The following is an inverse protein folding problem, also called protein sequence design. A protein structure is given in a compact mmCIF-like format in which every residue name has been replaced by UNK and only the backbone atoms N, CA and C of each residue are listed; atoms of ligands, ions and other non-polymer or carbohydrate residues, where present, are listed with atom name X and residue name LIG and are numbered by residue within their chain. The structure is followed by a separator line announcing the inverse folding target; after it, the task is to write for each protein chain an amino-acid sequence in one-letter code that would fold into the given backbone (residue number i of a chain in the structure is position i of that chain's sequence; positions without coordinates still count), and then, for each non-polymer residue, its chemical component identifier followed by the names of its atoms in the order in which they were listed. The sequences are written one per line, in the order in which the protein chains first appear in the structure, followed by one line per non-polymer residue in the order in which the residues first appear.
data_IF_712885201538
#
_entry.id   IF_712885201538
#
_cell.length_a   1.000
_cell.length_b   1.000
_cell.length_c   1.000
_cell.angle_alpha   90.00
_cell.angle_beta   90.00
_cell.angle_gamma   90.00
#
_symmetry.space_group_name_H-M   'P 1'
#
loop_
_entity.id
_entity.type
_entity.pdbx_description
1 polymer ?
#
# COMPACT_ATOMS: atom_id res chain seq x y z
N UNK A 1 -62.27 -20.73 -16.65
CA UNK A 1 -61.96 -21.40 -15.51
C UNK A 1 -60.94 -23.08 -15.60
N UNK A 2 -59.90 -23.04 -15.07
CA UNK A 2 -59.25 -24.37 -14.63
C UNK A 2 -59.04 -24.59 -13.45
N UNK A 3 -59.19 -25.17 -12.54
CA UNK A 3 -59.08 -25.54 -10.90
C UNK A 3 -57.70 -25.18 -11.02
N UNK A 4 -57.53 -24.78 -9.35
CA UNK A 4 -56.56 -24.32 -8.66
C UNK A 4 -55.50 -26.34 -8.49
N UNK A 5 -54.46 -26.50 -9.34
CA UNK A 5 -53.42 -28.14 -8.50
C UNK A 5 -52.59 -27.24 -7.36
N UNK A 6 -52.37 -27.49 -6.39
CA UNK A 6 -51.57 -27.06 -5.13
C UNK A 6 -50.98 -28.14 -5.46
N UNK A 7 -49.70 -28.37 -5.83
CA UNK A 7 -48.66 -29.20 -5.71
C UNK A 7 -47.68 -28.56 -4.33
N UNK A 8 -47.71 -29.40 -3.82
CA UNK A 8 -46.85 -29.28 -2.36
C UNK A 8 -45.58 -29.51 -2.57
N UNK A 9 -44.51 -28.97 -3.52
CA UNK A 9 -43.03 -28.79 -3.27
C UNK A 9 -42.82 -27.14 -3.55
N UNK A 10 -42.06 -26.54 -2.28
CA UNK A 10 -42.11 -25.44 -2.00
C UNK A 10 -40.81 -24.58 -3.02
N UNK A 11 -40.52 -25.09 -4.34
CA UNK A 11 -39.81 -24.38 -5.10
C UNK A 11 -39.97 -24.85 -6.52
N UNK A 12 -40.11 -23.99 -7.51
CA UNK A 12 -40.48 -24.07 -8.58
C UNK A 12 -39.35 -24.62 -9.10
N UNK A 13 -39.18 -25.55 -10.12
CA UNK A 13 -38.14 -26.28 -11.19
C UNK A 13 -38.07 -25.22 -12.14
N UNK A 14 -36.77 -24.75 -12.26
CA UNK A 14 -36.60 -23.75 -13.17
C UNK A 14 -35.83 -25.00 -14.52
N UNK A 15 -36.78 -24.46 -15.52
CA UNK A 15 -36.48 -25.18 -16.66
C UNK A 15 -35.15 -24.71 -17.35
N UNK A 16 -34.35 -25.55 -17.84
CA UNK A 16 -32.95 -25.11 -18.63
C UNK A 16 -33.11 -24.18 -19.72
N UNK A 17 -32.03 -22.83 -19.43
CA UNK A 17 -31.38 -21.96 -20.04
C UNK A 17 -32.33 -22.41 -21.39
N UNK A 18 -33.11 -21.46 -22.24
CA UNK A 18 -33.46 -21.82 -23.74
C UNK A 18 -32.22 -22.04 -24.56
N UNK A 19 -32.27 -22.74 -25.66
CA UNK A 19 -31.32 -22.58 -26.91
C UNK A 19 -30.76 -21.72 -27.52
N UNK A 20 -31.34 -20.39 -27.45
CA UNK A 20 -31.29 -19.14 -28.05
C UNK A 20 -30.56 -18.65 -27.15
N UNK A 21 -29.74 -18.73 -26.26
CA UNK A 21 -28.73 -17.98 -25.32
C UNK A 21 -27.17 -18.05 -26.27
N UNK A 22 -27.38 -19.31 -27.19
CA UNK A 22 -26.16 -19.42 -27.96
C UNK A 22 -25.65 -17.59 -28.98
N UNK A 23 -26.70 -17.28 -29.15
CA UNK A 23 -26.81 -15.66 -29.75
C UNK A 23 -26.16 -14.90 -28.89
N UNK A 24 -25.80 -14.37 -27.48
CA UNK A 24 -25.29 -13.61 -27.02
C UNK A 24 -24.19 -14.07 -26.23
N UNK A 25 -23.51 -15.28 -26.37
CA UNK A 25 -22.35 -15.86 -25.73
C UNK A 25 -21.25 -15.35 -26.54
N UNK A 26 -21.39 -14.86 -27.80
CA UNK A 26 -20.40 -14.01 -28.25
C UNK A 26 -19.92 -12.50 -27.96
N UNK A 27 -21.17 -12.13 -27.39
CA UNK A 27 -20.82 -10.84 -26.88
C UNK A 27 -20.13 -10.38 -25.51
N UNK A 28 -21.20 -11.82 -24.85
CA UNK A 28 -20.39 -11.95 -23.64
C UNK A 28 -18.66 -12.18 -23.74
N UNK A 29 -18.42 -13.20 -24.85
CA UNK A 29 -17.07 -13.15 -24.90
C UNK A 29 -16.25 -12.59 -25.12
N UNK A 30 -17.01 -11.22 -26.47
CA UNK A 30 -16.35 -10.15 -26.42
C UNK A 30 -15.90 -8.98 -25.43
N UNK A 31 -17.39 -9.11 -24.52
CA UNK A 31 -16.69 -7.99 -23.70
C UNK A 31 -16.15 -8.97 -22.80
N UNK A 32 -15.59 -9.98 -22.25
CA UNK A 32 -15.39 -10.97 -21.12
C UNK A 32 -13.77 -10.53 -21.79
N UNK A 33 -12.88 -10.91 -23.17
CA UNK A 33 -12.16 -10.50 -23.59
C UNK A 33 -11.51 -9.11 -24.16
N UNK A 34 -11.81 -8.01 -23.70
CA UNK A 34 -11.85 -7.19 -24.04
C UNK A 34 -11.81 -6.78 -22.53
N UNK A 35 -12.29 -7.20 -21.01
CA UNK A 35 -12.08 -6.76 -19.72
C UNK A 35 -10.64 -7.63 -19.82
N UNK A 36 -10.48 -8.72 -20.00
CA UNK A 36 -9.03 -9.26 -19.96
C UNK A 36 -7.75 -8.62 -20.23
N UNK A 37 -8.43 -8.07 -21.74
CA UNK A 37 -6.60 -7.20 -22.34
C UNK A 37 -6.80 -6.06 -21.51
N UNK A 38 -7.88 -5.23 -21.21
CA UNK A 38 -7.72 -4.24 -20.46
C UNK A 38 -7.43 -4.42 -18.77
N UNK A 39 -6.86 -5.91 -18.39
CA UNK A 39 -6.30 -5.73 -16.87
C UNK A 39 -5.55 -6.95 -17.42
N UNK A 40 -5.01 -7.23 -18.52
CA UNK A 40 -3.90 -8.28 -18.98
C UNK A 40 -2.73 -8.22 -18.27
N UNK A 41 -2.41 -6.33 -17.74
CA UNK A 41 -0.98 -6.34 -16.97
C UNK A 41 -1.29 -6.30 -15.46
N UNK A 42 -2.93 -6.57 -15.07
CA UNK A 42 -2.96 -6.61 -13.10
C UNK A 42 -3.43 -7.91 -13.07
N UNK A 43 -3.54 -8.89 -14.41
CA UNK A 43 -3.30 -10.18 -13.52
C UNK A 43 -1.83 -10.47 -13.33
N UNK A 44 -1.56 -11.54 -12.19
CA UNK A 44 0.20 -11.01 -12.06
C UNK A 44 0.79 -12.52 -12.59
N UNK A 45 1.36 -12.17 -13.41
CA UNK A 45 2.30 -13.13 -14.69
C UNK A 45 2.76 -14.31 -13.77
N UNK A 46 2.62 -14.25 -12.27
CA UNK A 46 2.97 -15.56 -11.07
C UNK A 46 2.12 -16.50 -10.81
N UNK A 47 1.93 -17.63 -12.10
CA UNK A 47 1.27 -19.03 -11.81
C UNK A 47 1.12 -19.11 -10.07
N UNK A 48 2.51 -18.86 -9.49
CA UNK A 48 2.02 -19.39 -8.23
C UNK A 48 1.24 -18.57 -7.34
N UNK A 49 1.25 -17.51 -7.48
CA UNK A 49 0.56 -15.90 -6.64
C UNK A 49 -0.81 -16.66 -6.95
N UNK A 50 -1.51 -16.50 -8.10
CA UNK A 50 -2.77 -17.14 -8.65
C UNK A 50 -3.25 -18.52 -8.56
N UNK A 51 -2.23 -19.89 -8.32
CA UNK A 51 -2.59 -21.06 -7.48
C UNK A 51 -2.89 -20.44 -5.85
N UNK A 52 -2.40 -19.48 -5.39
CA UNK A 52 -2.48 -19.48 -4.13
C UNK A 52 -3.96 -18.17 -3.64
N UNK A 53 -4.01 -17.34 -4.68
CA UNK A 53 -4.80 -16.75 -4.39
C UNK A 53 -6.24 -17.21 -4.97
N UNK A 54 -5.81 -18.31 -5.84
CA UNK A 54 -7.49 -19.35 -5.97
C UNK A 54 -7.95 -19.97 -4.56
N UNK A 55 -9.17 -19.63 -4.33
CA UNK A 55 -9.74 -20.57 -3.26
C UNK A 55 -10.13 -21.95 -3.34
N UNK A 56 -9.05 -22.53 -2.47
CA UNK A 56 -9.38 -23.95 -2.24
C UNK A 56 -10.76 -24.84 -1.31
N UNK A 57 -11.14 -23.80 -1.04
CA UNK A 57 -12.51 -24.78 -0.70
C UNK A 57 -13.39 -24.25 -1.58
N UNK A 58 -14.18 -25.21 -1.68
CA UNK A 58 -15.50 -24.76 -2.25
C UNK A 58 -15.65 -23.65 -1.69
N UNK A 59 -16.76 -22.69 -2.13
CA UNK A 59 -17.28 -21.44 -1.47
C UNK A 59 -18.69 -21.85 -1.09
N UNK A 60 -18.71 -22.69 0.11
CA UNK A 60 -20.05 -22.98 0.48
C UNK A 60 -20.54 -21.99 0.47
N UNK A 61 -21.79 -21.59 -0.61
CA UNK A 61 -22.27 -19.98 -0.91
C UNK A 61 -23.59 -20.69 0.76
N UNK A 62 -23.09 -19.45 1.47
CA UNK A 62 -23.86 -19.56 2.57
C UNK A 62 -25.39 -18.46 2.76
N UNK A 63 -25.91 -18.43 1.24
CA UNK A 63 -26.66 -18.12 0.94
C UNK A 63 -28.10 -18.77 0.03
N UNK A 64 -28.65 -20.02 1.12
CA UNK A 64 -29.79 -20.48 0.68
C UNK A 64 -31.04 -18.87 1.25
N UNK A 65 -31.60 -18.30 -0.25
CA UNK A 65 -32.44 -17.81 0.69
C UNK A 65 -33.44 -18.56 1.30
N UNK A 66 -33.50 -17.90 2.76
CA UNK A 66 -34.32 -18.32 3.81
C UNK A 66 -35.78 -17.57 2.96
N UNK A 67 -36.39 -18.16 2.51
CA UNK A 67 -37.57 -17.16 1.91
C UNK A 67 -38.26 -16.47 2.91
N UNK A 68 -38.15 -15.45 2.89
CA UNK A 68 -38.55 -14.26 3.62
C UNK A 68 -40.43 -14.21 3.77
N UNK A 69 -40.93 -15.14 4.33
CA UNK A 69 -42.75 -15.29 4.44
C UNK A 69 -43.16 -15.12 5.83
N UNK A 70 -42.68 -13.43 6.43
CA UNK A 70 -44.19 -13.47 7.23
C UNK A 70 -43.42 -11.36 7.57
N UNK A 71 -44.67 -10.63 7.18
CA UNK A 71 -44.26 -9.37 7.37
C UNK A 71 -43.80 -8.09 6.15
N UNK A 72 -44.71 -8.14 5.36
CA UNK A 72 -44.68 -6.79 4.19
C UNK A 72 -44.38 -5.95 5.19
N UNK A 73 -42.89 -5.21 5.11
CA UNK A 73 -42.79 -3.89 5.03
C UNK A 73 -42.03 -3.89 3.77
N UNK A 74 -42.38 -2.28 3.45
CA UNK A 74 -41.25 -1.93 2.01
C UNK A 74 -39.83 -1.61 2.71
N UNK A 75 -38.77 -2.27 1.89
CA UNK A 75 -37.34 -2.08 2.31
C UNK A 75 -36.96 -0.67 1.17
N UNK A 76 -37.05 0.61 1.93
CA UNK A 76 -37.03 1.63 1.47
C UNK A 76 -35.30 1.49 1.09
N UNK A 77 -34.83 1.22 -0.37
CA UNK A 77 -33.09 1.50 -0.29
C UNK A 77 -32.49 2.68 -0.11
N UNK A 78 -32.43 3.36 1.28
CA UNK A 78 -31.62 4.25 1.42
C UNK A 78 -29.74 4.53 0.53
N UNK A 79 -30.49 4.48 -0.16
CA UNK A 79 -28.62 4.43 -0.98
C UNK A 79 -27.80 5.90 -0.04
N UNK A 80 -27.05 5.02 0.71
CA UNK A 80 -25.54 6.22 1.08
C UNK A 80 -25.49 6.75 -0.15
N UNK A 81 -25.80 8.13 -0.16
CA UNK A 81 -24.92 8.87 -1.58
C UNK A 81 -23.74 9.14 -1.34
N UNK A 82 -22.96 8.99 -2.00
CA UNK A 82 -21.56 8.89 -1.56
C UNK A 82 -21.08 10.55 -2.16
N UNK A 83 -21.53 11.68 -1.04
CA UNK A 83 -20.98 12.91 -1.68
C UNK A 83 -19.65 12.96 -1.68
N UNK A 84 -19.66 13.47 -3.11
CA UNK A 84 -18.57 14.07 -3.61
C UNK A 84 -18.93 15.45 -4.38
N UNK A 85 -19.33 16.01 -3.40
CA UNK A 85 -19.34 17.86 -3.27
C UNK A 85 -18.03 18.23 -3.65
N UNK A 86 -17.54 19.17 -4.19
CA UNK A 86 -16.81 20.07 -4.27
C UNK A 86 -16.04 20.86 -3.19
N UNK A 87 -16.89 20.78 -2.79
CA UNK A 87 -16.78 21.32 -0.96
C UNK A 87 -16.38 20.59 -0.10
N UNK A 88 -16.40 19.22 -0.32
CA UNK A 88 -15.48 18.44 0.94
C UNK A 88 -14.27 18.17 0.42
N UNK A 89 -13.66 18.38 -0.87
CA UNK A 89 -12.78 18.22 -1.63
C UNK A 89 -11.69 19.17 -1.04
N UNK A 90 -12.77 20.53 -0.85
CA UNK A 90 -11.86 22.00 -0.12
C UNK A 90 -11.25 21.67 1.09
N UNK A 91 -12.12 20.83 1.87
CA UNK A 91 -11.56 20.96 3.16
C UNK A 91 -10.53 20.29 3.72
N UNK A 92 -9.37 20.50 3.48
CA UNK A 92 -7.96 20.48 3.54
C UNK A 92 -7.57 19.53 5.04
N UNK A 93 -6.95 18.74 5.19
CA UNK A 93 -6.83 17.81 5.45
C UNK A 93 -6.67 17.66 7.06
N UNK A 94 -6.43 18.64 8.08
CA UNK A 94 -6.64 18.08 9.49
C UNK A 94 -7.98 17.70 10.42
N UNK A 95 -8.93 18.67 10.25
CA UNK A 95 -10.05 18.13 10.66
C UNK A 95 -10.77 16.92 10.41
N UNK A 96 -11.28 16.30 9.00
CA UNK A 96 -10.99 14.92 8.31
C UNK A 96 -10.19 14.03 8.92
N UNK A 97 -8.90 14.56 9.25
CA UNK A 97 -7.99 13.96 10.18
C UNK A 97 -8.34 13.54 11.27
N UNK A 98 -8.58 14.59 12.12
CA UNK A 98 -9.12 14.59 13.40
C UNK A 98 -10.31 13.61 14.00
N UNK A 99 -11.85 13.77 12.90
CA UNK A 99 -12.65 13.16 12.81
C UNK A 99 -12.40 11.76 12.78
N UNK A 100 -11.86 10.92 11.54
CA UNK A 100 -10.92 9.95 11.59
C UNK A 100 -10.57 9.53 12.50
N UNK A 101 -9.60 9.99 13.08
CA UNK A 101 -8.43 9.86 14.52
C UNK A 101 -9.66 9.63 16.16
N UNK A 102 -10.59 10.54 15.73
CA UNK A 102 -11.42 10.38 16.71
C UNK A 102 -12.08 9.18 16.79
N UNK A 103 -12.65 8.06 15.65
CA UNK A 103 -13.14 7.25 15.32
C UNK A 103 -12.58 5.83 15.90
N UNK A 104 -10.74 5.94 15.39
CA UNK A 104 -9.92 4.99 15.94
C UNK A 104 -9.90 5.28 16.97
N UNK A 105 -9.60 6.06 17.90
CA UNK A 105 -9.20 6.51 19.35
C UNK A 105 -10.56 6.10 20.42
N UNK A 106 -11.53 6.57 20.23
CA UNK A 106 -13.22 6.28 20.97
C UNK A 106 -12.94 4.87 21.24
N UNK A 107 -12.49 3.75 20.90
CA UNK A 107 -12.49 2.60 21.48
C UNK A 107 -11.00 2.30 22.49
N UNK A 108 -10.53 2.72 22.02
CA UNK A 108 -8.90 2.31 22.55
C UNK A 108 -8.43 3.74 23.72
N UNK A 109 -8.64 4.77 24.04
CA UNK A 109 -8.23 5.83 25.36
C UNK A 109 -9.18 6.32 25.99
N UNK A 110 -9.23 6.63 26.79
CA UNK A 110 -9.93 6.81 27.97
C UNK A 110 -10.67 8.40 27.63
N UNK A 111 -11.79 8.38 27.71
CA UNK A 111 -13.08 9.79 27.25
C UNK A 111 -12.58 11.27 28.25
N UNK A 112 -11.42 11.66 28.81
CA UNK A 112 -10.66 12.62 28.77
C UNK A 112 -9.86 13.14 27.75
N UNK A 113 -9.38 11.95 26.63
CA UNK A 113 -8.64 13.02 25.59
C UNK A 113 -9.70 12.75 24.58
N UNK A 114 -10.93 12.37 24.52
CA UNK A 114 -11.89 12.21 23.65
C UNK A 114 -12.25 14.12 23.38
N UNK A 115 -12.44 14.54 24.88
CA UNK A 115 -12.80 15.78 24.80
C UNK A 115 -11.91 17.09 24.45
N UNK A 116 -10.59 16.43 24.92
CA UNK A 116 -9.39 17.04 23.78
C UNK A 116 -9.59 17.14 22.45
N UNK A 117 -9.63 15.90 21.95
CA UNK A 117 -10.28 15.99 20.48
C UNK A 117 -11.39 16.93 20.30
N UNK A 118 -12.24 16.78 20.51
CA UNK A 118 -13.62 17.40 20.52
C UNK A 118 -13.38 19.40 20.52
N UNK A 119 -12.45 19.69 21.75
CA UNK A 119 -11.63 20.54 21.47
C UNK A 119 -11.19 21.18 20.22
N UNK A 120 -10.19 20.54 19.76
CA UNK A 120 -9.48 20.94 18.33
C UNK A 120 -10.43 20.74 17.09
N UNK A 121 -11.25 19.50 17.28
CA UNK A 121 -12.46 19.78 15.93
C UNK A 121 -13.37 21.12 16.41
N UNK A 122 -13.75 21.84 17.63
CA UNK A 122 -14.16 22.79 17.65
C UNK A 122 -13.68 24.65 17.43
N UNK A 123 -11.99 24.11 17.98
CA UNK A 123 -10.93 25.39 17.52
C UNK A 123 -11.00 25.21 15.66
N UNK A 124 -11.27 23.92 15.33
CA UNK A 124 -10.97 24.07 13.87
C UNK A 124 -12.45 24.35 12.97
N UNK A 125 -13.59 24.01 13.67
CA UNK A 125 -14.83 24.72 13.36
C UNK A 125 -14.72 26.30 13.29
N UNK A 126 -14.20 27.03 13.94
CA UNK A 126 -14.29 28.30 13.76
C UNK A 126 -13.32 28.60 11.94
N UNK A 127 -12.93 28.09 11.17
CA UNK A 127 -12.45 28.10 10.34
C UNK A 127 -13.83 29.10 9.19
N UNK A 128 -13.72 29.64 8.31
CA UNK A 128 -14.41 30.38 7.49
C UNK A 128 -15.56 29.63 7.28
N UNK A 129 -15.61 28.59 7.64
CA UNK A 129 -17.28 27.43 6.89
C UNK A 129 -18.16 27.98 8.10
N UNK A 130 -17.56 28.19 9.40
CA UNK A 130 -19.04 28.64 10.38
C UNK A 130 -19.73 30.10 9.84
N UNK A 131 -18.79 30.99 9.69
CA UNK A 131 -19.34 32.31 9.37
C UNK A 131 -20.04 32.08 7.73
N UNK A 132 -20.22 31.12 7.17
CA UNK A 132 -20.55 31.00 5.84
C UNK A 132 -21.90 29.88 6.25
N UNK A 133 -22.02 29.25 7.38
CA UNK A 133 -23.29 28.50 7.40
C UNK A 133 -24.24 29.49 8.48
N UNK A 134 -24.00 30.23 8.67
CA UNK A 134 -24.84 31.55 9.55
C UNK A 134 -25.72 30.74 10.85
N UNK A 135 -25.12 29.11 11.86
CA UNK A 135 -25.80 28.38 12.34
C UNK A 135 -25.24 29.41 13.89
N UNK A 136 -25.53 30.25 14.38
CA UNK A 136 -25.85 31.08 15.35
C UNK A 136 -26.21 29.87 16.69
N UNK A 137 -25.60 30.28 17.48
CA UNK A 137 -25.71 29.25 18.77
C UNK A 137 -27.12 30.17 19.06
N UNK A 138 -27.42 29.14 20.02
CA UNK A 138 -29.36 29.25 20.63
C UNK A 138 -29.49 30.21 21.68
N UNK A 139 -30.37 31.52 20.97
CA UNK A 139 -29.69 32.72 22.05
C UNK A 139 -30.23 32.30 23.32
N UNK A 140 -31.43 31.16 23.55
CA UNK A 140 -31.72 30.55 24.45
C UNK A 140 -30.96 29.48 24.91
N UNK A 141 -30.52 29.55 26.34
CA UNK A 141 -30.25 28.01 27.04
C UNK A 141 -31.70 27.13 26.85
N UNK A 142 -32.01 25.86 26.62
CA UNK A 142 -32.97 24.97 26.51
C UNK A 142 -32.64 24.28 28.13
N UNK A 143 -34.22 25.15 28.86
CA UNK A 143 -34.08 24.70 30.30
C UNK A 143 -33.78 23.24 30.72
N UNK A 144 -33.41 23.15 31.43
CA UNK A 144 -33.18 21.83 31.98
C UNK A 144 -33.94 20.94 32.07
N UNK A 145 -35.07 19.95 32.07
CA UNK A 145 -35.52 19.26 32.30
C UNK A 145 -35.18 18.53 33.94
N UNK A 146 -36.38 18.95 34.90
CA UNK A 146 -36.03 18.60 36.02
C UNK A 146 -36.69 16.75 36.13
N UNK A 147 -36.04 16.00 36.25
CA UNK A 147 -36.62 14.78 36.72
C UNK A 147 -38.12 14.35 37.28
N UNK A 148 -38.94 13.79 37.07
CA UNK A 148 -39.81 13.03 37.29
C UNK A 148 -39.16 12.30 38.44
N UNK A 149 -40.51 11.71 39.55
CA UNK A 149 -40.07 10.78 40.32
C UNK A 149 -39.75 9.38 39.70
N UNK A 150 -40.39 8.73 38.74
CA UNK A 150 -40.28 7.57 37.59
C UNK A 150 -38.88 7.48 37.26
N UNK A 151 -38.71 9.19 37.01
CA UNK A 151 -37.33 8.69 35.91
C UNK A 151 -36.05 8.49 37.00
N UNK A 152 -36.38 9.43 38.25
CA UNK A 152 -35.21 9.20 39.26
C UNK A 152 -35.38 7.62 39.72
N UNK A 153 -36.74 6.71 39.92
CA UNK A 153 -36.69 5.31 39.91
C UNK A 153 -35.60 4.49 38.93
N UNK A 154 -35.52 5.45 37.63
CA UNK A 154 -34.88 4.27 36.63
C UNK A 154 -33.69 5.35 36.47
N UNK A 155 -33.19 5.76 37.07
CA UNK A 155 -31.80 6.08 36.93
C UNK A 155 -31.02 5.64 38.25
N UNK A 156 -31.72 5.62 39.99
CA UNK A 156 -31.47 4.82 40.90
C UNK A 156 -30.94 3.49 40.21
N UNK A 157 -31.88 2.73 39.61
CA UNK A 157 -31.71 1.40 39.22
C UNK A 157 -30.34 1.37 38.19
N UNK A 158 -30.37 2.30 37.61
CA UNK A 158 -29.47 2.29 36.22
C UNK A 158 -27.64 2.24 37.49
N UNK A 159 -27.83 3.57 37.85
CA UNK A 159 -26.65 3.77 39.19
C UNK A 159 -26.26 2.11 40.21
N UNK A 160 -27.27 1.79 40.45
CA UNK A 160 -27.15 0.31 40.91
C UNK A 160 -26.40 -0.99 40.25
N UNK A 161 -26.77 -0.74 38.84
CA UNK A 161 -26.10 -1.79 37.81
C UNK A 161 -24.59 -1.53 37.56
N UNK A 162 -24.67 0.33 37.74
CA UNK A 162 -22.86 0.46 37.34
C UNK A 162 -21.68 0.31 38.84
N UNK A 163 -23.00 0.48 39.89
CA UNK A 163 -21.72 0.28 41.25
C UNK A 163 -21.72 -1.36 41.22
N UNK A 164 -22.09 -2.40 40.52
CA UNK A 164 -22.04 -3.74 40.38
C UNK A 164 -20.29 -3.65 40.16
N UNK A 165 -19.20 -4.51 40.93
CA UNK A 165 -17.86 -4.65 40.74
C UNK A 165 -18.02 -4.84 39.13
N UNK A 166 -17.19 -5.10 38.61
CA UNK A 166 -16.69 -4.90 37.22
C UNK A 166 -16.28 -6.86 37.14
N UNK A 167 -16.93 -7.54 36.78
CA UNK A 167 -16.81 -8.90 36.40
C UNK A 167 -15.07 -9.29 36.19
N UNK A 168 -14.29 -9.85 36.38
CA UNK A 168 -12.62 -10.01 36.27
C UNK A 168 -13.11 -10.68 34.96
N UNK A 169 -11.74 -10.69 34.00
CA UNK A 169 -11.88 -10.59 32.29
C UNK A 169 -11.49 -12.59 32.81
N UNK A 170 -12.28 -12.78 31.72
CA UNK A 170 -12.38 -14.86 31.75
C UNK A 170 -10.54 -14.54 31.30
N UNK A 171 -10.38 -15.73 32.31
CA UNK A 171 -8.30 -15.73 31.81
C UNK A 171 -8.53 -16.22 29.83
N UNK A 172 -7.32 -15.99 29.60
CA UNK A 172 -7.17 -16.00 27.94
C UNK A 172 -6.87 -18.20 27.94
N UNK A 173 -7.94 -18.50 26.82
CA UNK A 173 -7.64 -19.73 26.65
C UNK A 173 -6.47 -20.00 26.49
N UNK A 174 -5.20 -21.00 26.51
CA UNK A 174 -4.40 -21.53 26.45
C UNK A 174 -4.27 -21.58 24.86
N UNK A 175 -3.32 -21.22 24.50
CA UNK A 175 -2.99 -21.65 22.99
C UNK A 175 -3.12 -22.67 22.42
N UNK A 176 -4.54 -23.28 21.67
CA UNK A 176 -4.44 -24.51 21.39
C UNK A 176 -3.11 -24.68 20.39
N UNK A 177 -2.31 -26.23 20.91
CA UNK A 177 -1.39 -26.90 20.05
C UNK A 177 -1.95 -26.68 18.81
N UNK A 178 -0.50 -26.11 17.90
CA UNK A 178 -0.61 -25.92 16.34
C UNK A 178 -0.38 -26.90 15.82
N UNK A 179 -0.83 -26.94 14.56
CA UNK A 179 -0.37 -28.13 13.69
C UNK A 179 0.95 -28.01 13.26
N UNK A 180 1.57 -29.13 13.22
CA UNK A 180 3.11 -29.25 12.61
C UNK A 180 3.03 -28.81 11.70
N UNK A 181 4.67 -28.57 11.22
CA UNK A 181 4.67 -27.70 9.86
C UNK A 181 4.67 -28.68 9.03
N UNK A 182 5.10 -29.49 9.11
CA UNK A 182 5.29 -30.53 7.64
C UNK A 182 4.03 -31.08 7.36
N UNK A 183 2.61 -30.87 8.47
CA UNK A 183 1.59 -31.16 7.98
C UNK A 183 0.67 -30.17 6.91
N UNK A 184 1.55 -28.80 6.89
CA UNK A 184 1.13 -27.66 6.45
C UNK A 184 1.31 -27.53 4.54
N UNK A 185 -0.03 -28.34 4.04
CA UNK A 185 0.26 -28.10 2.33
C UNK A 185 0.74 -27.16 2.22
N UNK A 186 0.50 -25.63 2.51
CA UNK A 186 1.35 -24.54 2.43
C UNK A 186 2.42 -24.21 2.47
N UNK A 187 2.93 -25.21 3.63
CA UNK A 187 4.33 -24.57 3.82
C UNK A 187 4.72 -25.26 2.50
N UNK A 188 4.91 -26.48 2.17
CA UNK A 188 5.67 -27.33 1.42
C UNK A 188 4.98 -26.31 -0.24
N UNK A 189 4.33 -25.74 -0.70
CA UNK A 189 4.04 -25.14 -1.77
C UNK A 189 4.93 -24.03 -1.67
N UNK A 190 5.41 -23.30 -0.68
CA UNK A 190 6.48 -22.34 -0.16
C UNK A 190 7.78 -22.76 -0.71
N UNK A 191 7.75 -23.61 0.05
CA UNK A 191 9.37 -24.40 -0.37
C UNK A 191 10.01 -24.48 -1.38
N UNK A 192 8.92 -24.44 -2.79
CA UNK A 192 9.03 -25.07 -3.96
C UNK A 192 10.04 -23.57 -4.56
N UNK A 193 11.21 -24.05 -5.07
CA UNK A 193 12.02 -22.94 -5.74
C UNK A 193 11.00 -22.04 -7.02
N UNK A 194 11.46 -21.00 -6.61
CA UNK A 194 11.03 -19.72 -7.77
C UNK A 194 11.30 -19.87 -8.89
N UNK A 195 10.52 -20.46 -9.58
CA UNK A 195 10.20 -20.58 -11.17
C UNK A 195 10.03 -19.09 -11.61
N UNK A 196 11.23 -18.10 -12.26
CA UNK A 196 10.35 -17.30 -13.37
C UNK A 196 10.04 -17.53 -14.27
N UNK A 197 9.16 -17.47 -14.79
CA UNK A 197 8.70 -17.80 -16.40
C UNK A 197 9.29 -16.22 -16.87
N UNK A 198 9.89 -16.27 -17.60
CA UNK A 198 10.53 -15.01 -18.37
C UNK A 198 9.16 -14.93 -19.42
N UNK A 199 9.01 -13.56 -19.24
CA UNK A 199 7.72 -13.43 -20.16
C UNK A 199 8.51 -13.37 -21.74
N UNK A 200 8.27 -14.18 -22.62
CA UNK A 200 8.08 -14.00 -23.89
C UNK A 200 6.98 -12.62 -24.35
N UNK A 201 8.60 -11.45 -24.68
CA UNK A 201 7.87 -10.29 -25.07
C UNK A 201 7.51 -10.45 -26.33
N UNK A 202 6.12 -10.27 -26.24
CA UNK A 202 5.90 -10.36 -27.77
C UNK A 202 5.80 -9.09 -28.83
N UNK A 203 6.53 -9.77 -29.98
CA UNK A 203 7.04 -7.91 -30.62
C UNK A 203 5.61 -7.48 -30.78
N UNK A 204 6.71 -5.83 -30.72
CA UNK A 204 5.77 -4.78 -30.59
C UNK A 204 4.92 -4.65 -31.38
N UNK A 205 3.49 -4.56 -31.38
CA UNK A 205 2.87 -4.48 -32.42
C UNK A 205 1.72 -3.36 -31.91
N UNK A 206 1.29 -1.85 -33.22
CA UNK A 206 -0.01 -1.27 -32.71
C UNK A 206 -0.99 -1.73 -32.28
N UNK A 207 -1.57 -1.58 -31.37
CA UNK A 207 -3.31 -1.71 -31.39
C UNK A 207 -3.85 -1.33 -32.05
N UNK A 208 -5.08 -2.21 -32.28
CA UNK A 208 -6.00 -1.34 -33.42
C UNK A 208 -6.68 0.22 -32.95
N UNK A 209 -6.50 0.54 -31.83
CA UNK A 209 -6.97 1.71 -31.11
C UNK A 209 -5.78 2.96 -31.91
N UNK A 210 -4.33 2.11 -31.35
CA UNK A 210 -3.07 3.35 -32.02
C UNK A 210 -3.59 3.52 -33.68
N UNK A 211 -4.21 2.85 -34.13
CA UNK A 211 -3.51 2.90 -35.93
C UNK A 211 -4.32 4.28 -36.48
N UNK A 212 -5.84 4.14 -35.31
CA UNK A 212 -6.78 4.74 -36.13
C UNK A 212 -6.77 6.49 -35.07
N UNK A 213 -5.72 6.41 -33.86
CA UNK A 213 -5.13 7.80 -33.10
C UNK A 213 -4.71 9.27 -33.49
N UNK A 214 -5.68 10.27 -33.62
CA UNK A 214 -5.49 11.25 -33.87
C UNK A 214 -4.80 12.14 -32.61
N UNK A 215 -3.84 12.55 -32.21
CA UNK A 215 -3.14 13.38 -31.26
C UNK A 215 -3.70 14.33 -31.40
N UNK A 216 -4.49 14.68 -30.00
CA UNK A 216 -4.81 16.22 -29.64
C UNK A 216 -3.69 17.34 -29.43
N UNK A 217 -4.11 18.59 -29.63
CA UNK A 217 -3.56 19.47 -29.87
C UNK A 217 -2.66 20.44 -28.85
N UNK A 218 -2.90 19.37 -27.63
CA UNK A 218 -2.08 19.42 -26.39
C UNK A 218 -0.70 18.35 -27.19
N UNK A 219 -0.99 17.10 -27.50
CA UNK A 219 0.36 16.10 -27.69
C UNK A 219 0.90 17.20 -28.68
N UNK A 220 0.35 17.56 -30.06
CA UNK A 220 1.20 18.01 -30.92
C UNK A 220 2.15 19.21 -29.76
N UNK A 221 2.03 20.45 -29.20
CA UNK A 221 2.49 20.76 -28.19
C UNK A 221 3.87 20.67 -27.98
N UNK A 222 3.02 19.21 -26.94
CA UNK A 222 4.54 18.33 -26.42
C UNK A 222 5.37 18.20 -27.07
N UNK A 223 5.17 17.69 -28.59
CA UNK A 223 6.22 17.19 -29.02
C UNK A 223 7.00 18.27 -29.91
N UNK A 224 6.64 19.40 -30.11
CA UNK A 224 7.62 20.46 -30.12
C UNK A 224 8.48 20.28 -29.03
N UNK A 225 10.03 20.78 -29.98
CA UNK A 225 11.59 20.67 -28.81
C UNK A 225 11.12 22.36 -28.06
N UNK A 226 11.08 22.19 -26.69
CA UNK A 226 11.16 23.31 -25.91
C UNK A 226 12.67 23.80 -26.61
N UNK A 227 12.28 25.21 -26.77
CA UNK A 227 13.42 26.38 -27.00
C UNK A 227 13.89 26.86 -24.89
N UNK A 228 15.18 26.20 -24.59
CA UNK A 228 15.48 26.54 -22.97
C UNK A 228 16.52 27.79 -23.34
N UNK A 229 16.02 28.81 -22.98
CA UNK A 229 16.87 30.12 -22.55
C UNK A 229 18.11 29.76 -22.04
N UNK A 230 19.20 29.87 -23.17
CA UNK A 230 20.43 29.71 -22.66
C UNK A 230 21.00 31.12 -21.86
N UNK A 231 21.05 31.82 -22.26
CA UNK A 231 21.00 32.96 -20.96
C UNK A 231 20.77 33.16 -19.65
N UNK A 232 19.43 32.04 -19.26
CA UNK A 232 19.64 31.70 -17.80
C UNK A 232 20.53 30.88 -17.17
N UNK A 233 21.20 30.41 -18.37
CA UNK A 233 22.32 29.16 -17.58
C UNK A 233 23.84 29.57 -17.18
N UNK A 234 23.68 30.64 -17.90
CA UNK A 234 25.15 31.86 -17.64
C UNK A 234 24.46 33.37 -16.33
N UNK A 235 24.88 32.62 -15.14
CA UNK A 235 24.84 33.32 -14.10
C UNK A 235 26.18 34.41 -14.06
N UNK A 236 25.57 35.20 -14.11
CA UNK A 236 26.97 36.12 -14.27
C UNK A 236 27.86 36.46 -13.01
N UNK A 237 29.09 36.61 -12.84
CA UNK A 237 30.10 36.43 -11.89
C UNK A 237 30.32 37.61 -11.58
N UNK A 238 30.46 37.94 -10.42
CA UNK A 238 30.05 37.42 -8.96
C UNK A 238 28.34 36.76 -8.52
N UNK A 239 28.07 35.82 -8.16
CA UNK A 239 26.82 35.82 -8.01
C UNK A 239 26.57 36.61 -6.67
N UNK A 240 25.72 36.97 -6.98
CA UNK A 240 24.62 37.90 -6.09
C UNK A 240 24.56 37.15 -4.83
N UNK A 241 25.29 38.05 -3.87
CA UNK A 241 24.77 37.44 -2.42
C UNK A 241 23.92 38.08 -1.79
N UNK A 242 23.04 37.15 -1.32
CA UNK A 242 21.63 38.17 -0.34
C UNK A 242 22.09 38.98 0.69
N UNK A 243 21.60 40.14 0.90
CA UNK A 243 21.97 41.41 1.53
C UNK A 243 21.71 41.45 2.94
N UNK A 244 20.92 40.32 3.43
CA UNK A 244 20.53 40.16 4.30
C UNK A 244 22.18 39.32 5.02
N UNK A 245 22.47 38.36 4.42
CA UNK A 245 23.74 37.34 4.67
C UNK A 245 25.05 38.41 4.79
N UNK A 246 25.32 39.65 4.15
CA UNK A 246 26.05 40.75 4.73
C UNK A 246 26.01 41.12 5.84
N UNK A 247 24.27 41.35 6.16
CA UNK A 247 24.43 42.71 7.46
C UNK A 247 24.29 41.66 8.63
N UNK A 248 23.98 40.28 8.65
CA UNK A 248 24.05 39.47 9.90
C UNK A 248 24.85 38.91 10.40
N UNK A 249 24.22 39.46 11.94
CA UNK A 249 24.99 39.51 13.13
C UNK A 249 24.97 38.22 13.89
N UNK A 250 25.72 37.05 13.79
CA UNK A 250 25.54 35.73 14.72
C UNK A 250 25.28 36.02 16.39
N UNK A 251 24.65 35.09 16.53
CA UNK A 251 23.98 35.19 17.71
C UNK A 251 24.99 34.56 18.47
N UNK A 252 24.84 34.49 20.04
CA UNK A 252 25.82 34.09 21.01
C UNK A 252 26.19 32.23 20.87
N UNK A 253 24.96 31.59 20.70
CA UNK A 253 25.19 30.43 20.70
C UNK A 253 25.92 29.41 19.26
N UNK A 254 26.09 30.78 18.61
CA UNK A 254 26.64 30.59 17.19
C UNK A 254 28.15 30.94 17.28
N UNK A 255 28.51 31.78 17.78
CA UNK A 255 29.51 32.14 18.15
C UNK A 255 30.64 31.25 19.26
N UNK A 256 29.15 30.59 19.95
CA UNK A 256 30.20 29.60 20.83
C UNK A 256 29.85 27.87 20.35
N UNK A 257 29.74 27.60 19.47
CA UNK A 257 29.40 26.79 18.64
C UNK A 257 30.61 27.02 17.38
N UNK A 258 31.24 28.10 17.18
CA UNK A 258 31.97 27.93 16.11
C UNK A 258 33.63 28.14 17.07
N UNK A 259 33.71 28.29 18.13
CA UNK A 259 34.93 28.73 19.03
C UNK A 259 35.07 26.42 19.04
N UNK A 260 36.33 26.37 18.96
CA UNK A 260 36.96 25.24 18.84
C UNK A 260 36.61 24.29 20.74
N UNK A 261 36.16 23.34 20.44
CA UNK A 261 35.72 22.67 21.90
C UNK A 261 37.14 22.29 22.84
N UNK A 262 37.39 22.85 23.77
CA UNK A 262 38.59 22.25 24.68
C UNK A 262 38.25 20.79 25.06
N UNK A 263 39.06 19.92 23.79
CA UNK A 263 39.20 18.75 24.75
C UNK A 263 39.74 18.82 26.09
N UNK A 264 39.49 18.13 27.36
CA UNK A 264 39.58 18.15 28.54
C UNK A 264 41.06 17.16 28.24
N UNK A 265 42.18 17.85 29.01
CA UNK A 265 43.50 17.21 28.86
C UNK A 265 43.00 15.48 29.25
N UNK A 266 42.69 14.99 28.73
CA UNK A 266 42.54 13.13 29.00
C UNK A 266 44.23 13.31 28.10
N UNK A 267 44.70 12.26 28.77
CA UNK A 267 46.15 11.50 28.08
C UNK A 267 46.60 11.72 26.51
N UNK A 268 46.79 12.42 26.60
CA UNK A 268 47.47 12.40 25.16
C UNK A 268 47.28 11.40 24.28
N UNK A 269 46.59 11.44 23.12
CA UNK A 269 46.86 9.88 22.21
C UNK A 269 48.04 9.92 22.04
N UNK A 270 49.04 10.41 22.25
CA UNK A 270 50.36 10.22 21.94
C UNK A 270 50.72 9.32 23.28
N UNK A 271 50.81 8.04 22.93
CA UNK A 271 51.11 7.14 23.39
C UNK A 271 52.67 7.13 23.79
N UNK A 272 53.41 7.01 24.40
CA UNK A 272 54.80 7.29 24.87
C UNK A 272 55.56 6.84 23.70
N UNK A 273 55.13 5.33 23.69
CA UNK A 273 55.16 3.96 22.61
C UNK A 273 53.89 4.17 21.37
N UNK A 274 54.29 4.43 20.18
CA UNK A 274 53.00 4.17 19.24
C UNK A 274 52.92 2.41 19.14
N UNK A 275 54.14 1.92 19.35
CA UNK A 275 53.90 0.31 18.88
C UNK A 275 53.70 -0.56 20.49
N UNK A 276 53.24 0.40 21.48
CA UNK A 276 53.16 -0.49 22.77
C UNK A 276 51.69 -1.01 22.93
N UNK A 277 51.82 -2.47 22.35
CA UNK A 277 50.27 -3.00 22.59
C UNK A 277 50.20 -3.08 23.99
N UNK A 278 49.02 -3.00 23.94
CA UNK A 278 48.55 -3.25 25.71
C UNK A 278 48.36 -4.88 26.22
N UNK A 279 48.91 -4.73 27.64
CA UNK A 279 48.89 -6.10 28.08
C UNK A 279 47.54 -6.95 27.79
N UNK A 280 46.36 -6.19 28.12
CA UNK A 280 45.16 -6.63 27.22
C UNK A 280 45.25 -6.97 25.89
N UNK A 281 45.46 -6.43 25.26
CA UNK A 281 45.58 -7.37 23.71
C UNK A 281 46.30 -8.41 23.09
N UNK A 282 47.41 -8.42 24.62
CA UNK A 282 48.42 -9.49 24.07
C UNK A 282 47.23 -10.78 25.00
N UNK A 283 46.38 -10.53 25.73
CA UNK A 283 45.54 -11.63 26.25
C UNK A 283 44.74 -12.18 25.65
N UNK A 284 44.48 -11.17 24.84
CA UNK A 284 43.12 -11.49 24.00
C UNK A 284 42.83 -13.01 23.01
N UNK A 285 42.23 -13.78 23.36
CA UNK A 285 42.05 -14.44 22.56
C UNK A 285 40.83 -14.55 21.37
N UNK A 286 41.13 -15.09 20.08
CA UNK A 286 40.16 -14.53 19.25
C UNK A 286 38.84 -15.68 19.57
N UNK A 287 37.57 -15.10 18.91
CA UNK A 287 36.10 -15.88 19.02
C UNK A 287 36.24 -16.95 18.26
N UNK A 288 35.42 -18.15 18.18
CA UNK A 288 35.13 -18.55 17.12
C UNK A 288 34.96 -18.33 15.48
N UNK A 289 34.34 -17.24 15.34
CA UNK A 289 34.23 -16.74 14.26
C UNK A 289 34.94 -16.21 13.47
N UNK A 290 36.13 -15.22 14.48
CA UNK A 290 37.32 -15.08 13.92
C UNK A 290 38.46 -16.12 12.93
N UNK A 291 38.04 -17.19 13.92
CA UNK A 291 38.76 -18.43 13.41
C UNK A 291 38.43 -19.27 12.11
N UNK A 292 37.05 -19.09 12.52
CA UNK A 292 36.00 -19.42 10.58
C UNK A 292 36.46 -18.66 9.34
N UNK A 293 36.55 -16.98 9.81
CA UNK A 293 37.15 -16.53 8.74
C UNK A 293 37.95 -16.41 8.75
N UNK A 294 39.39 -16.87 9.37
CA UNK A 294 40.86 -16.71 9.14
C UNK A 294 40.77 -18.41 8.06
N UNK A 295 39.96 -19.30 8.12
CA UNK A 295 40.05 -20.15 7.57
C UNK A 295 40.15 -19.87 6.19
N UNK A 296 41.38 -19.99 5.18
CA UNK A 296 41.29 -20.10 3.79
C UNK A 296 39.30 -20.93 3.12
N UNK A 297 39.21 -20.02 2.23
CA UNK A 297 38.19 -20.25 1.57
C UNK A 297 38.45 -20.56 0.02
N UNK A 298 38.16 -21.80 0.08
CA UNK A 298 38.00 -22.73 -1.69
C UNK A 298 37.14 -22.09 -1.98
N UNK A 299 38.51 -21.38 -3.34
CA UNK A 299 37.33 -20.73 -4.11
C UNK A 299 37.84 -21.42 -5.66
N UNK A 300 36.99 -22.26 -6.11
CA UNK A 300 36.75 -22.89 -7.38
C UNK A 300 36.58 -22.12 -8.28
N UNK A 301 37.38 -21.34 -9.35
CA UNK A 301 37.46 -20.85 -10.62
C UNK A 301 36.98 -21.58 -11.52
N UNK A 302 35.32 -21.17 -11.65
CA UNK A 302 34.33 -21.96 -12.80
C UNK A 302 34.22 -20.88 -13.82
N UNK A 303 34.89 -19.90 -14.10
CA UNK A 303 35.39 -18.72 -15.19
C UNK A 303 36.38 -19.16 -16.21
N UNK A 304 37.51 -20.21 -15.63
CA UNK A 304 38.44 -20.48 -16.36
C UNK A 304 38.25 -21.80 -17.20
N UNK A 305 37.41 -21.62 -18.48
CA UNK A 305 37.26 -23.17 -19.42
C UNK A 305 38.34 -23.48 -19.25
N UNK A 306 38.94 -25.27 -18.79
CA UNK A 306 39.80 -25.82 -19.09
C UNK A 306 40.85 -25.81 -20.15
N UNK A 307 39.94 -25.63 -21.46
CA UNK A 307 40.89 -25.12 -22.63
C UNK A 307 40.01 -23.96 -23.00
N UNK A 308 41.42 -22.54 -23.37
CA UNK A 308 41.18 -21.51 -23.56
C UNK A 308 40.70 -21.14 -25.09
N UNK A 309 41.31 -22.40 -25.85
CA UNK A 309 40.81 -22.03 -27.27
C UNK A 309 39.52 -23.16 -27.60
N UNK A 310 39.02 -23.76 -26.96
CA UNK A 310 37.50 -24.56 -26.84
C UNK A 310 36.60 -23.86 -27.11
N UNK A 311 36.36 -23.92 -28.79
CA UNK A 311 35.37 -22.80 -29.33
C UNK A 311 34.02 -23.77 -29.16
N UNK A 312 32.73 -22.97 -28.91
CA UNK A 312 31.40 -24.31 -28.90
C UNK A 312 31.05 -24.67 -30.29
N UNK A 313 30.60 -25.89 -30.17
CA UNK A 313 30.30 -26.28 -31.49
C UNK A 313 28.74 -25.66 -31.87
N UNK A 314 28.55 -24.92 -31.40
CA UNK A 314 27.16 -23.80 -31.56
C UNK A 314 27.98 -22.72 -32.64
N UNK A 315 29.39 -21.99 -32.18
CA UNK A 315 29.94 -21.27 -33.02
C UNK A 315 30.39 -21.74 -34.93
N UNK A 316 30.88 -23.06 -34.42
CA UNK A 316 31.26 -23.88 -35.78
C UNK A 316 30.31 -23.79 -36.50
N UNK A 317 28.93 -24.11 -36.36
CA UNK A 317 28.32 -24.56 -37.08
C UNK A 317 27.08 -23.28 -37.58
N UNK A 318 27.37 -22.02 -37.28
CA UNK A 318 26.91 -20.52 -37.03
C UNK A 318 27.48 -20.04 -38.53
N UNK A 319 26.68 -19.94 -39.50
CA UNK A 319 26.46 -18.86 -40.40
C UNK A 319 26.04 -17.77 -40.25
N UNK A 320 26.51 -16.84 -40.93
CA UNK A 320 26.22 -15.51 -41.09
C UNK A 320 24.96 -15.29 -41.47
N UNK A 321 24.57 -14.45 -41.33
CA UNK A 321 23.03 -13.66 -41.44
C UNK A 321 23.57 -12.58 -43.07
N UNK A 322 22.26 -12.59 -43.76
CA UNK A 322 22.79 -12.38 -45.12
C UNK A 322 23.29 -10.80 -44.81
N UNK A 323 22.38 -9.65 -43.76
CA UNK A 323 22.58 -8.41 -43.44
C UNK A 323 24.39 -8.29 -43.01
N UNK A 324 24.77 -9.29 -42.42
CA UNK A 324 26.28 -9.33 -42.01
C UNK A 324 27.31 -9.33 -43.23
N UNK A 325 26.80 -10.27 -43.95
CA UNK A 325 27.44 -10.95 -45.20
C UNK A 325 27.61 -9.26 -46.06
N UNK A 326 26.45 -8.73 -46.36
CA UNK A 326 26.25 -7.30 -47.00
C UNK A 326 27.03 -6.50 -46.36
N UNK A 327 26.82 -6.44 -44.81
CA UNK A 327 27.63 -5.23 -44.52
C UNK A 327 29.59 -5.40 -44.42
N UNK A 328 29.69 -6.67 -44.27
CA UNK A 328 31.25 -6.92 -44.34
C UNK A 328 31.80 -6.92 -46.06
N UNK A 329 30.95 -6.57 -47.06
CA UNK A 329 31.49 -5.91 -48.41
C UNK A 329 32.30 -4.85 -48.45
N UNK A 330 33.43 -4.96 -48.77
CA UNK A 330 33.97 -3.07 -48.80
C UNK A 330 33.08 -1.97 -49.40
N UNK A 331 32.84 -0.83 -48.71
CA UNK A 331 32.47 0.01 -49.41
C UNK A 331 33.18 0.69 -50.61
N UNK A 332 33.45 -0.01 -51.90
CA UNK A 332 34.36 0.21 -52.68
C UNK A 332 34.27 -0.63 -54.41
N UNK A 333 33.73 -1.72 -53.84
CA UNK A 333 33.89 -3.08 -55.36
C UNK A 333 32.78 -2.98 -56.15
#
# INVERSE_FOLDING_TARGET
MHKVSRSSKCCPTFDHLPENISCFLPDIYKSWHRLVERHKHMFTKRKRLLKIAQHNRPIKGRFIPQCPCKYKKPIEFVRDVRIRTRTEQLALPAVRRLLLFKETVKDLFEPLRILGINRLIRLSLLSVYSRLTNIQPPQKKVPIHKWDEAEWKKHTKYLKKLAKPKKEPKQPKLPVQRMKLDNMTRFKALALPKTHEEPTKEPWALTPAMKTYEPSENIKKMALPTAHDDSAMIQSLPIPINPTAITYKATKRTKELATAREKGVGESDLKENPFSISPNALKARPTARIKELAEPKEYENTHIRENPFAISPAALKAKASPRIIELAKPKGS
#
